data_IF_563979188266
#
_entry.id   IF_563979188266
#
_cell.length_a   1.000
_cell.length_b   1.000
_cell.length_c   1.000
_cell.angle_alpha   90.00
_cell.angle_beta   90.00
_cell.angle_gamma   90.00
#
_symmetry.space_group_name_H-M   'P 1'
#
loop_
_entity.id
_entity.type
_entity.pdbx_description
1 polymer ?
#
# COMPACT_ATOMS: atom_id res chain seq x y z
N UNK A 1 -21.27 -3.22 -16.31
CA UNK A 1 -20.70 -4.72 -16.59
C UNK A 1 -19.06 -4.58 -15.96
N UNK A 2 -18.28 -5.43 -15.24
CA UNK A 2 -17.17 -6.30 -15.00
C UNK A 2 -16.56 -6.99 -15.59
N UNK A 3 -17.19 -7.89 -16.05
CA UNK A 3 -16.89 -8.89 -16.88
C UNK A 3 -16.59 -8.60 -18.18
N UNK A 4 -15.49 -8.35 -18.12
CA UNK A 4 -14.44 -7.34 -19.39
C UNK A 4 -12.92 -7.55 -19.77
N UNK A 5 -12.69 -7.63 -21.14
CA UNK A 5 -11.30 -8.24 -21.59
C UNK A 5 -10.78 -7.32 -22.21
N UNK A 6 -9.65 -6.92 -22.42
CA UNK A 6 -8.76 -5.98 -23.21
C UNK A 6 -8.55 -6.47 -24.26
N UNK A 7 -8.72 -5.60 -25.33
CA UNK A 7 -8.84 -6.08 -26.64
C UNK A 7 -7.41 -5.26 -27.00
N UNK A 8 -6.20 -6.00 -26.75
CA UNK A 8 -5.10 -4.95 -26.69
C UNK A 8 -3.72 -4.61 -27.90
N UNK A 9 -3.09 -3.78 -28.04
CA UNK A 9 -2.30 -4.17 -29.58
C UNK A 9 -1.95 -5.41 -29.84
N UNK A 10 -2.04 -6.77 -29.52
CA UNK A 10 -1.56 -7.48 -29.85
C UNK A 10 -3.09 -8.00 -30.81
N UNK A 11 -3.90 -8.41 -30.28
CA UNK A 11 -5.43 -8.12 -31.03
C UNK A 11 -5.56 -7.65 -32.14
N UNK A 12 -4.97 -6.13 -31.66
CA UNK A 12 -5.27 -5.47 -33.41
C UNK A 12 -4.28 -5.89 -34.24
N UNK A 13 -2.72 -6.07 -34.25
CA UNK A 13 -2.12 -6.20 -35.28
C UNK A 13 -2.31 -7.79 -35.77
N UNK A 14 -2.81 -8.99 -35.04
CA UNK A 14 -3.07 -10.01 -35.54
C UNK A 14 -4.38 -10.30 -35.76
N UNK A 15 -4.82 -9.40 -36.10
CA UNK A 15 -6.68 -8.74 -36.62
C UNK A 15 -7.85 -10.15 -36.12
N UNK A 16 -7.25 -9.99 -34.62
CA UNK A 16 -8.21 -10.98 -34.03
C UNK A 16 -9.26 -9.98 -33.78
N UNK A 17 -10.82 -10.82 -34.53
CA UNK A 17 -12.39 -9.90 -34.94
C UNK A 17 -13.08 -10.20 -33.27
N UNK A 18 -13.51 -9.64 -32.68
CA UNK A 18 -14.47 -9.54 -32.03
C UNK A 18 -15.86 -9.55 -31.76
N UNK A 19 -17.09 -9.77 -31.51
CA UNK A 19 -18.38 -9.81 -31.89
C UNK A 19 -18.62 -8.19 -31.09
N UNK A 20 -19.05 -7.22 -32.09
CA UNK A 20 -19.43 -5.76 -32.48
C UNK A 20 -20.12 -5.42 -31.43
N UNK A 21 -21.30 -6.18 -30.97
CA UNK A 21 -21.96 -6.08 -29.88
C UNK A 21 -21.52 -6.40 -28.62
N UNK A 22 -20.57 -6.76 -28.54
CA UNK A 22 -19.84 -7.07 -27.34
C UNK A 22 -18.30 -5.91 -27.26
N UNK A 23 -18.26 -5.39 -28.32
CA UNK A 23 -16.86 -3.89 -27.92
C UNK A 23 -17.67 -3.23 -27.04
N UNK A 24 -16.69 -2.59 -26.51
CA UNK A 24 -17.39 -1.60 -25.62
C UNK A 24 -16.90 -0.31 -26.73
N UNK A 25 -17.48 0.94 -26.59
CA UNK A 25 -17.50 1.62 -27.21
C UNK A 25 -16.55 2.72 -26.77
N UNK A 26 -15.95 3.10 -25.79
CA UNK A 26 -14.74 3.76 -25.56
C UNK A 26 -13.72 3.20 -24.83
N UNK A 27 -12.43 3.92 -25.31
CA UNK A 27 -11.12 3.18 -24.71
C UNK A 27 -11.22 3.05 -23.22
N UNK A 28 -10.38 2.40 -22.50
CA UNK A 28 -10.35 2.27 -21.26
C UNK A 28 -8.77 2.26 -21.00
N UNK A 29 -8.32 3.24 -19.55
CA UNK A 29 -7.38 3.56 -18.72
C UNK A 29 -6.31 2.42 -18.33
N UNK A 30 -5.17 2.10 -18.47
CA UNK A 30 -4.57 1.72 -17.76
C UNK A 30 -3.72 2.76 -17.09
N UNK A 31 -3.73 2.71 -15.71
CA UNK A 31 -2.49 4.08 -15.08
C UNK A 31 -1.05 3.78 -15.20
N UNK A 32 -0.59 5.10 -15.14
CA UNK A 32 1.22 4.50 -15.09
C UNK A 32 1.61 5.12 -13.45
N UNK A 33 2.97 4.26 -13.46
CA UNK A 33 3.17 4.45 -11.82
C UNK A 33 4.28 3.88 -12.05
N UNK A 34 5.59 4.17 -11.04
CA UNK A 34 6.53 4.09 -11.16
C UNK A 34 6.29 2.20 -10.21
N UNK A 35 6.96 1.30 -11.02
CA UNK A 35 7.50 -0.29 -10.47
C UNK A 35 8.92 -0.22 -10.59
N UNK A 36 9.42 -1.14 -9.08
CA UNK A 36 10.54 -1.31 -9.11
C UNK A 36 10.85 -2.47 -9.76
N UNK A 37 10.22 -3.58 -10.35
CA UNK A 37 10.32 -4.40 -10.95
C UNK A 37 10.78 -4.29 -12.41
N UNK A 38 10.36 -3.41 -12.81
CA UNK A 38 10.71 -2.68 -14.51
C UNK A 38 12.41 -2.48 -14.24
N UNK A 39 13.09 -2.62 -15.66
CA UNK A 39 14.43 -1.79 -15.60
C UNK A 39 14.40 -0.30 -16.18
N UNK A 40 13.31 0.12 -16.55
CA UNK A 40 13.34 1.71 -16.39
C UNK A 40 13.16 2.50 -14.96
N UNK A 41 13.75 2.19 -14.19
CA UNK A 41 13.74 3.06 -13.06
C UNK A 41 13.05 4.69 -12.97
N UNK A 42 12.22 5.42 -14.10
CA UNK A 42 11.70 6.73 -14.38
C UNK A 42 10.29 5.86 -14.77
N UNK A 43 10.04 4.70 -14.47
CA UNK A 43 8.62 4.49 -14.75
C UNK A 43 7.75 5.08 -16.21
N UNK A 44 8.22 4.91 -17.26
CA UNK A 44 7.96 5.19 -18.51
C UNK A 44 7.27 4.07 -19.05
N UNK A 45 7.44 3.30 -18.72
CA UNK A 45 7.24 1.79 -19.17
C UNK A 45 6.87 1.03 -18.00
N UNK A 46 6.20 1.67 -16.98
CA UNK A 46 5.68 0.83 -15.78
C UNK A 46 3.96 1.15 -14.80
N UNK A 47 3.44 0.52 -14.77
CA UNK A 47 1.82 0.88 -14.14
C UNK A 47 1.27 -0.63 -14.51
N UNK A 48 -0.49 -0.32 -14.49
CA UNK A 48 -1.04 -1.30 -14.27
C UNK A 48 -0.96 -2.08 -15.70
N UNK A 49 -0.30 -3.31 -15.44
CA UNK A 49 -0.02 -4.12 -16.63
C UNK A 49 -1.33 -5.11 -16.42
N UNK A 50 -2.00 -5.85 -15.87
CA UNK A 50 -3.08 -6.48 -15.68
C UNK A 50 -4.84 -5.64 -15.41
N UNK A 51 -4.44 -4.63 -15.22
CA UNK A 51 -5.75 -3.62 -14.36
C UNK A 51 -5.82 -2.38 -15.42
N UNK A 52 -7.30 -2.05 -15.50
CA UNK A 52 -7.98 -0.96 -16.32
C UNK A 52 -8.71 -0.77 -14.81
N UNK A 53 -8.50 0.98 -14.88
CA UNK A 53 -9.92 1.91 -14.37
C UNK A 53 -11.03 2.01 -14.95
N UNK A 54 -11.92 1.67 -14.37
CA UNK A 54 -13.50 1.44 -14.84
C UNK A 54 -14.06 2.78 -14.68
N UNK A 55 -13.54 3.65 -13.82
CA UNK A 55 -13.96 5.33 -13.48
C UNK A 55 -14.54 5.59 -11.61
N UNK A 56 -15.06 6.33 -11.90
CA UNK A 56 -15.54 6.60 -10.39
C UNK A 56 -17.02 6.40 -10.06
N UNK A 57 -17.14 5.51 -8.47
CA UNK A 57 -18.51 6.22 -8.05
C UNK A 57 -18.83 7.29 -7.00
N UNK A 58 -19.65 8.28 -7.73
CA UNK A 58 -19.91 9.33 -6.51
C UNK A 58 -21.47 8.95 -5.82
N UNK A 59 -20.68 8.36 -4.60
CA UNK A 59 -22.11 8.61 -3.78
C UNK A 59 -22.16 9.78 -2.41
N UNK A 60 -22.80 9.57 -1.60
CA UNK A 60 -23.61 10.77 -0.71
C UNK A 60 -22.68 11.45 -0.32
N UNK A 61 -21.76 11.13 0.24
CA UNK A 61 -20.48 11.16 1.02
C UNK A 61 -18.73 11.39 0.64
N UNK A 62 -18.72 10.16 -0.20
CA UNK A 62 -17.65 9.74 -0.67
C UNK A 62 -17.62 9.51 -2.16
N UNK A 63 -16.17 9.89 -2.71
CA UNK A 63 -16.02 9.21 -4.41
C UNK A 63 -15.37 7.83 -4.53
N UNK A 64 -15.60 7.31 -4.89
CA UNK A 64 -15.05 5.98 -5.30
C UNK A 64 -14.46 5.38 -6.46
N UNK A 65 -13.16 5.72 -6.40
CA UNK A 65 -12.23 4.90 -7.85
C UNK A 65 -13.05 3.06 -7.68
N UNK A 66 -12.84 2.38 -8.92
CA UNK A 66 -13.25 1.67 -9.01
C UNK A 66 -12.13 0.86 -10.14
N UNK A 67 -11.85 -0.62 -10.18
CA UNK A 67 -10.79 -0.96 -10.96
C UNK A 67 -10.66 -2.41 -11.20
N UNK A 68 -10.48 -2.95 -12.34
CA UNK A 68 -10.30 -4.50 -12.48
C UNK A 68 -9.26 -5.38 -12.89
N UNK A 69 -8.92 -5.97 -12.21
CA UNK A 69 -7.45 -6.66 -12.53
C UNK A 69 -7.70 -7.87 -13.36
N UNK A 70 -6.68 -8.29 -13.56
CA UNK A 70 -7.15 -10.06 -14.51
C UNK A 70 -7.70 -9.83 -15.86
N UNK A 71 -8.22 -8.49 -16.55
CA UNK A 71 -9.26 -8.22 -17.39
C UNK A 71 -8.28 -8.55 -18.65
N UNK A 72 -6.83 -8.67 -18.83
CA UNK A 72 -5.79 -8.99 -20.18
C UNK A 72 -4.79 -8.07 -19.94
N UNK A 73 -3.60 -8.50 -20.51
CA UNK A 73 -2.46 -7.34 -20.19
C UNK A 73 -2.27 -5.97 -21.33
N UNK A 74 -1.66 -5.54 -20.62
CA UNK A 74 -0.91 -3.81 -21.27
C UNK A 74 0.43 -3.71 -21.62
N UNK A 75 0.47 -3.00 -22.21
CA UNK A 75 1.48 -2.46 -22.81
C UNK A 75 2.93 -2.20 -21.32
N UNK A 76 2.09 -1.76 -20.14
CA UNK A 76 2.85 -1.53 -19.02
C UNK A 76 2.61 -2.77 -18.02
N UNK A 77 3.06 -4.11 -18.28
CA UNK A 77 2.92 -5.59 -18.11
C UNK A 77 4.16 -5.57 -18.45
N UNK A 78 5.03 -6.41 -17.08
CA UNK A 78 6.56 -6.06 -16.71
C UNK A 78 7.03 -6.93 -18.25
N UNK A 79 5.87 -8.65 -18.31
CA UNK A 79 6.56 -9.42 -19.24
C UNK A 79 6.54 -8.69 -20.78
N UNK A 80 5.81 -7.60 -21.22
CA UNK A 80 5.28 -6.69 -22.44
C UNK A 80 6.69 -6.10 -22.63
N UNK A 81 6.69 -5.14 -21.86
CA UNK A 81 8.17 -4.36 -21.62
C UNK A 81 9.48 -5.32 -21.53
N UNK A 82 9.19 -6.64 -21.28
CA UNK A 82 10.49 -7.31 -21.62
C UNK A 82 10.37 -7.82 -22.92
N UNK A 83 9.62 -8.02 -22.95
CA UNK A 83 9.51 -8.97 -24.62
C UNK A 83 9.73 -7.55 -25.81
N UNK A 84 9.89 -6.14 -25.26
CA UNK A 84 9.42 -5.23 -26.39
C UNK A 84 8.66 -5.32 -27.23
N UNK A 85 7.45 -6.07 -27.18
CA UNK A 85 6.36 -6.21 -27.98
C UNK A 85 4.91 -6.78 -27.71
N UNK A 86 3.71 -6.04 -28.14
CA UNK A 86 2.43 -6.60 -27.51
C UNK A 86 2.63 -8.09 -26.93
N UNK A 87 1.61 -8.46 -26.02
CA UNK A 87 1.54 -9.96 -25.76
C UNK A 87 0.13 -10.18 -25.82
N UNK A 88 -0.31 -11.54 -26.21
CA UNK A 88 -1.25 -11.88 -26.53
C UNK A 88 -1.73 -12.45 -24.17
N UNK A 89 -3.30 -11.33 -23.97
CA UNK A 89 -3.45 -12.21 -23.13
C UNK A 89 -3.78 -13.67 -22.82
N UNK A 90 -3.23 -14.14 -21.81
CA UNK A 90 -3.15 -15.22 -21.28
C UNK A 90 -2.04 -15.97 -22.03
N UNK A 91 -0.80 -15.85 -22.80
CA UNK A 91 0.57 -16.11 -22.80
C UNK A 91 1.36 -16.47 -21.88
N UNK A 92 2.33 -17.22 -21.80
CA UNK A 92 2.94 -17.67 -20.83
C UNK A 92 4.71 -17.50 -21.10
N UNK A 93 4.83 -16.52 -22.10
CA UNK A 93 5.77 -16.89 -22.99
C UNK A 93 6.87 -15.88 -22.15
N UNK A 94 6.41 -15.02 -21.30
CA UNK A 94 6.60 -14.07 -20.44
C UNK A 94 6.42 -13.38 -19.05
N UNK A 95 6.53 -14.41 -18.05
CA UNK A 95 6.77 -14.36 -16.98
C UNK A 95 5.55 -13.62 -16.17
N UNK A 96 5.88 -12.54 -15.48
CA UNK A 96 4.41 -11.71 -15.09
C UNK A 96 3.60 -11.20 -16.06
N UNK A 97 3.53 -11.42 -17.50
CA UNK A 97 3.12 -10.83 -18.27
C UNK A 97 1.82 -11.41 -19.64
N UNK A 98 1.01 -12.47 -18.64
CA UNK A 98 -0.07 -12.93 -18.90
C UNK A 98 -1.25 -12.08 -19.16
N UNK A 99 -1.38 -11.18 -17.98
CA UNK A 99 -2.48 -10.25 -17.93
C UNK A 99 -3.72 -10.65 -17.23
N UNK A 100 -3.78 -12.14 -16.75
CA UNK A 100 -4.87 -12.63 -16.03
C UNK A 100 -4.56 -12.93 -14.37
N UNK A 101 -5.54 -13.05 -13.90
CA UNK A 101 -5.24 -12.70 -12.66
C UNK A 101 -6.26 -14.79 -11.84
N UNK A 102 -5.23 -15.19 -11.59
CA UNK A 102 -5.69 -17.02 -10.52
C UNK A 102 -7.45 -16.21 -9.66
N UNK A 103 -8.19 -17.10 -9.34
CA UNK A 103 -8.93 -16.87 -8.14
C UNK A 103 -8.16 -17.07 -7.08
N UNK A 104 -7.78 -17.77 -6.59
CA UNK A 104 -7.18 -17.97 -5.16
C UNK A 104 -6.60 -16.40 -4.86
N UNK A 105 -5.65 -15.69 -5.25
CA UNK A 105 -4.94 -14.83 -5.54
C UNK A 105 -6.23 -13.62 -5.66
N UNK A 106 -7.52 -13.78 -6.14
CA UNK A 106 -8.86 -12.60 -5.64
C UNK A 106 -9.44 -13.02 -4.35
N UNK A 107 -9.97 -14.33 -4.40
CA UNK A 107 -10.14 -14.80 -3.01
C UNK A 107 -9.01 -14.36 -1.94
N UNK A 108 -8.26 -14.76 -1.71
CA UNK A 108 -7.03 -14.08 -0.84
C UNK A 108 -7.69 -12.73 -0.56
N UNK A 109 -7.12 -12.08 -1.62
CA UNK A 109 -7.54 -10.54 -1.69
C UNK A 109 -8.32 -9.83 -1.33
N UNK A 110 -10.07 -10.41 -0.68
CA UNK A 110 -10.60 -10.11 -0.85
C UNK A 110 -10.88 -9.96 0.74
N UNK A 111 -10.60 -11.51 1.09
CA UNK A 111 -10.31 -11.84 2.46
C UNK A 111 -9.85 -10.98 3.09
N UNK A 112 -8.41 -10.68 2.83
CA UNK A 112 -7.62 -9.94 3.05
C UNK A 112 -8.04 -8.11 3.75
N UNK A 113 -8.84 -8.05 2.59
CA UNK A 113 -9.12 -6.63 2.68
C UNK A 113 -10.30 -6.29 3.58
N UNK A 114 -10.74 -7.34 3.99
CA UNK A 114 -12.13 -7.32 4.75
C UNK A 114 -11.90 -7.17 5.95
N UNK A 115 -10.90 -7.95 6.34
CA UNK A 115 -10.09 -8.24 7.34
C UNK A 115 -9.28 -7.16 7.95
N UNK A 116 -8.54 -6.14 6.84
CA UNK A 116 -8.02 -5.30 7.49
C UNK A 116 -8.73 -3.83 7.68
N UNK A 117 -10.00 -3.91 6.64
CA UNK A 117 -11.11 -2.93 6.92
C UNK A 117 -11.50 -3.10 8.33
N UNK A 118 -12.28 -3.89 8.59
CA UNK A 118 -12.93 -4.42 9.70
C UNK A 118 -11.95 -3.93 10.94
N UNK A 119 -10.30 -4.40 10.99
CA UNK A 119 -9.53 -3.87 11.82
C UNK A 119 -8.75 -2.53 12.15
N UNK A 120 -9.46 -1.66 11.14
CA UNK A 120 -9.86 -0.68 11.01
C UNK A 120 -8.85 0.21 10.57
N UNK A 121 -8.23 -0.79 9.31
CA UNK A 121 -6.92 -0.40 8.59
C UNK A 121 -7.44 0.76 7.21
N UNK A 122 -6.85 1.51 7.05
CA UNK A 122 -7.39 2.01 5.24
C UNK A 122 -6.54 0.82 4.40
N UNK A 123 -8.11 0.59 3.48
CA UNK A 123 -7.11 -0.11 2.25
C UNK A 123 -8.44 -0.05 1.38
N UNK A 124 -7.72 -0.66 0.17
CA UNK A 124 -8.85 -1.10 -1.09
C UNK A 124 -9.81 -2.43 -0.62
N UNK A 125 -11.14 -2.12 -1.09
CA UNK A 125 -11.89 -3.09 -1.12
C UNK A 125 -12.10 -3.98 -2.30
N UNK A 126 -12.51 -5.00 -2.06
CA UNK A 126 -13.08 -5.84 -3.33
C UNK A 126 -14.46 -6.37 -3.29
N UNK A 127 -15.02 -5.49 -4.65
CA UNK A 127 -16.73 -5.62 -4.76
C UNK A 127 -16.72 -6.80 -5.00
N UNK A 128 -16.33 -7.45 -6.31
CA UNK A 128 -16.62 -8.54 -6.84
C UNK A 128 -15.18 -9.13 -6.86
N UNK A 129 -15.54 -10.39 -6.99
CA UNK A 129 -14.73 -11.22 -8.11
C UNK A 129 -15.66 -12.33 -8.50
N UNK A 130 -15.37 -12.36 -9.98
CA UNK A 130 -15.79 -12.71 -11.23
C UNK A 130 -15.12 -14.11 -11.63
N UNK A 131 -15.57 -15.29 -11.28
CA UNK A 131 -15.09 -16.40 -12.00
C UNK A 131 -15.56 -16.44 -13.34
N UNK A 132 -13.90 -16.64 -13.68
CA UNK A 132 -14.10 -16.80 -15.55
C UNK A 132 -14.36 -18.52 -15.99
N UNK A 133 -13.76 -19.70 -14.88
CA UNK A 133 -13.77 -20.81 -15.09
C UNK A 133 -12.08 -20.85 -15.54
N UNK A 134 -11.71 -22.74 -15.28
CA UNK A 134 -10.20 -22.57 -15.23
C UNK A 134 -9.25 -22.02 -14.21
N UNK A 135 -9.49 -21.67 -13.51
CA UNK A 135 -9.10 -21.17 -12.10
C UNK A 135 -8.51 -19.64 -12.72
N UNK A 136 -9.06 -19.09 -13.10
CA UNK A 136 -9.07 -17.57 -13.51
C UNK A 136 -10.07 -17.05 -13.01
N UNK A 137 -9.72 -15.43 -12.66
CA UNK A 137 -11.09 -14.41 -12.57
C UNK A 137 -10.89 -13.25 -13.18
N UNK A 138 -11.26 -11.87 -12.64
CA UNK A 138 -11.58 -10.82 -12.66
C UNK A 138 -11.87 -10.24 -11.00
N UNK A 139 -10.83 -9.43 -10.55
CA UNK A 139 -11.22 -8.82 -9.29
C UNK A 139 -11.56 -7.41 -9.58
N UNK A 140 -12.48 -7.14 -9.31
CA UNK A 140 -13.10 -5.66 -9.32
C UNK A 140 -12.95 -4.68 -7.38
N UNK A 141 -12.14 -4.34 -7.95
CA UNK A 141 -11.55 -3.48 -6.45
C UNK A 141 -11.95 -1.81 -6.33
N UNK A 142 -12.31 -1.33 -5.17
CA UNK A 142 -12.65 -0.22 -5.24
C UNK A 142 -11.89 0.44 -3.96
N UNK A 143 -11.63 1.77 -3.92
CA UNK A 143 -11.18 2.55 -2.71
C UNK A 143 -11.68 3.89 -3.36
N UNK A 144 -11.85 5.02 -2.13
CA UNK A 144 -11.95 6.18 -2.15
C UNK A 144 -10.67 7.15 -2.95
N UNK A 145 -9.66 6.48 -2.97
CA UNK A 145 -8.56 6.75 -4.09
C UNK A 145 -7.62 5.65 -3.99
N UNK A 146 -7.73 5.53 -5.64
CA UNK A 146 -6.52 4.61 -5.90
C UNK A 146 -4.95 5.05 -6.10
N UNK A 147 -5.00 6.26 -5.75
CA UNK A 147 -3.74 6.94 -6.13
C UNK A 147 -2.87 5.86 -4.97
N UNK A 148 -1.12 5.75 -5.29
CA UNK A 148 -0.22 5.39 -4.79
C UNK A 148 0.78 6.33 -4.82
N UNK A 149 1.56 6.64 -3.71
CA UNK A 149 2.89 7.15 -4.22
C UNK A 149 3.59 7.01 -5.05
N UNK A 150 3.71 5.88 -5.52
CA UNK A 150 4.64 5.74 -6.84
C UNK A 150 3.96 6.44 -8.49
N UNK A 151 2.50 6.59 -8.16
CA UNK A 151 1.64 7.52 -9.32
C UNK A 151 2.49 9.18 -9.67
N UNK A 152 3.05 9.49 -8.07
CA UNK A 152 3.46 11.13 -8.07
C UNK A 152 4.93 11.01 -7.93
N UNK A 153 5.48 10.05 -7.51
CA UNK A 153 7.15 9.70 -7.40
C UNK A 153 7.23 9.51 -8.96
N UNK A 154 6.94 9.12 -9.99
CA UNK A 154 6.65 8.99 -11.58
C UNK A 154 7.18 10.17 -11.97
N UNK A 155 6.27 11.06 -11.45
CA UNK A 155 6.42 12.55 -12.34
C UNK A 155 7.85 13.46 -11.89
N UNK A 156 8.04 13.09 -10.21
CA UNK A 156 9.54 13.99 -9.84
C UNK A 156 10.27 13.23 -10.30
N UNK A 157 10.74 11.48 -10.41
CA UNK A 157 11.65 11.01 -10.92
C UNK A 157 11.84 11.99 -12.69
N UNK A 158 11.04 11.77 -13.15
CA UNK A 158 11.06 12.15 -14.72
C UNK A 158 11.48 13.93 -14.75
N UNK A 159 11.31 14.47 -13.37
CA UNK A 159 11.05 16.14 -13.12
C UNK A 159 10.17 16.91 -14.61
N UNK A 160 9.03 16.28 -14.59
CA UNK A 160 7.95 16.67 -14.87
C UNK A 160 7.06 17.75 -13.89
N UNK A 161 7.73 18.90 -13.62
CA UNK A 161 7.13 19.49 -12.92
C UNK A 161 5.44 20.02 -13.16
N UNK A 162 5.35 20.08 -14.31
CA UNK A 162 3.59 20.40 -14.66
C UNK A 162 3.12 19.31 -14.29
N UNK A 163 3.02 18.12 -15.04
CA UNK A 163 2.19 16.44 -14.47
C UNK A 163 2.62 16.71 -12.96
N UNK A 164 3.55 16.38 -12.49
CA UNK A 164 3.62 16.36 -10.90
C UNK A 164 2.40 17.37 -9.76
N UNK A 165 2.69 18.73 -10.48
CA UNK A 165 1.70 19.39 -9.89
C UNK A 165 -0.16 19.25 -10.25
N UNK A 166 0.11 19.09 -11.37
CA UNK A 166 -1.56 18.58 -11.99
C UNK A 166 -1.89 16.86 -10.61
N UNK A 167 -0.98 15.76 -10.57
CA UNK A 167 -1.24 14.81 -10.13
C UNK A 167 -1.46 14.77 -8.40
N UNK A 168 -0.89 15.94 -7.93
CA UNK A 168 -1.05 16.37 -6.61
C UNK A 168 -1.57 17.28 -6.16
N UNK A 169 -2.20 18.09 -7.16
CA UNK A 169 -3.32 18.94 -7.57
C UNK A 169 -5.06 17.89 -7.51
N UNK A 170 -5.15 16.87 -8.06
CA UNK A 170 -6.15 15.98 -8.24
C UNK A 170 -5.72 15.05 -6.88
N UNK A 171 -5.03 14.71 -6.39
CA UNK A 171 -4.75 14.00 -4.96
C UNK A 171 -5.48 15.04 -3.98
N UNK A 172 -5.29 16.06 -3.72
CA UNK A 172 -5.55 17.15 -2.54
C UNK A 172 -7.25 17.19 -3.08
N UNK A 173 -7.69 17.43 -4.07
CA UNK A 173 -8.94 17.58 -4.19
C UNK A 173 -9.97 16.48 -3.88
N UNK A 174 -9.39 15.25 -4.57
CA UNK A 174 -10.31 13.71 -3.95
C UNK A 174 -10.08 14.06 -2.42
N UNK A 175 -8.58 14.11 -1.94
CA UNK A 175 -8.55 13.75 -0.48
C UNK A 175 -10.03 15.14 0.55
N UNK A 176 -10.08 16.33 -0.48
CA UNK A 176 -10.95 16.59 0.22
C UNK A 176 -12.19 16.82 -0.29
N UNK A 177 -12.36 16.08 -1.16
CA UNK A 177 -13.77 15.53 -1.66
C UNK A 177 -14.38 14.67 -0.57
N UNK A 178 -13.35 13.87 -0.29
CA UNK A 178 -13.59 12.59 0.67
C UNK A 178 -13.81 13.14 1.84
N UNK A 179 -13.93 14.10 2.18
CA UNK A 179 -13.96 14.47 3.59
C UNK A 179 -12.40 14.50 4.45
N UNK A 180 -11.46 13.58 4.06
CA UNK A 180 -10.22 13.09 4.57
C UNK A 180 -9.47 14.52 5.26
N UNK A 181 -9.32 15.13 4.34
CA UNK A 181 -8.14 16.94 4.44
C UNK A 181 -9.39 17.61 4.66
N UNK A 182 -9.16 18.54 5.84
CA UNK A 182 -10.00 19.91 6.23
C UNK A 182 -9.52 20.92 5.36
N UNK A 183 -8.44 21.10 4.93
CA UNK A 183 -7.98 22.58 4.49
C UNK A 183 -8.60 22.68 3.12
N UNK A 184 -8.59 23.89 2.56
CA UNK A 184 -9.31 24.71 1.39
C UNK A 184 -8.01 24.16 -0.11
N UNK A 185 -8.51 24.01 -0.97
CA UNK A 185 -8.30 23.23 -1.92
C UNK A 185 -7.63 24.21 -2.44
N UNK A 186 -7.25 25.70 -2.36
CA UNK A 186 -7.33 26.48 -2.93
C UNK A 186 -6.15 27.54 -1.92
N UNK A 187 -5.95 27.01 -1.13
CA UNK A 187 -4.97 27.13 0.17
C UNK A 187 -3.81 27.53 -0.20
N UNK A 188 -2.98 28.71 -0.02
CA UNK A 188 -1.97 29.15 -0.47
C UNK A 188 -0.57 28.12 -0.15
N UNK A 189 -0.70 27.38 1.52
CA UNK A 189 0.12 26.81 1.71
C UNK A 189 -0.39 24.90 1.44
N UNK A 190 -1.00 24.81 0.47
CA UNK A 190 -2.29 23.43 0.31
C UNK A 190 -1.07 22.50 0.55
N UNK A 191 0.15 22.30 -0.08
CA UNK A 191 0.87 21.52 -0.65
C UNK A 191 1.49 21.14 0.63
N UNK A 192 1.84 22.13 1.83
CA UNK A 192 2.82 21.84 3.04
C UNK A 192 1.49 21.17 3.76
N UNK A 193 0.12 21.63 3.71
CA UNK A 193 -0.37 20.86 4.72
C UNK A 193 -1.23 19.71 4.01
N UNK A 194 -0.90 19.05 2.84
CA UNK A 194 -0.97 17.69 2.46
C UNK A 194 0.58 17.12 2.60
N UNK A 195 1.54 17.68 2.65
CA UNK A 195 2.63 16.74 3.14
C UNK A 195 2.55 16.51 4.94
N UNK A 196 1.59 17.26 5.52
CA UNK A 196 1.21 17.12 6.95
C UNK A 196 0.55 16.26 7.07
N UNK A 197 -0.96 15.86 6.49
CA UNK A 197 -1.45 15.20 6.49
C UNK A 197 -1.12 13.37 5.92
N UNK A 198 -0.23 13.74 4.92
CA UNK A 198 -0.16 12.39 4.57
C UNK A 198 1.11 11.84 5.60
N UNK A 199 2.04 12.71 5.98
CA UNK A 199 2.62 12.46 7.25
C UNK A 199 2.00 11.81 8.31
N UNK A 200 0.87 12.30 8.98
CA UNK A 200 -0.22 11.43 9.90
C UNK A 200 -0.39 10.72 9.35
N UNK A 201 -1.10 10.81 8.31
CA UNK A 201 -1.56 9.07 7.65
C UNK A 201 -0.46 7.73 7.48
N UNK A 202 0.42 8.34 6.90
CA UNK A 202 1.65 7.09 7.22
C UNK A 202 2.06 6.50 8.42
N UNK A 203 2.13 7.66 9.57
CA UNK A 203 2.98 7.70 10.41
C UNK A 203 1.58 6.57 11.63
N UNK A 204 0.25 6.34 11.27
CA UNK A 204 -0.68 6.08 11.86
C UNK A 204 -0.83 4.31 11.61
N UNK A 205 -0.37 4.32 10.03
CA UNK A 205 -0.20 3.42 8.88
C UNK A 205 0.81 2.58 9.69
N UNK A 206 1.72 2.70 9.17
CA UNK A 206 2.96 1.63 10.06
C UNK A 206 3.03 1.45 11.10
N UNK A 207 2.62 2.65 12.09
CA UNK A 207 2.53 1.79 13.83
C UNK A 207 1.02 0.90 13.74
N UNK A 208 0.24 0.70 13.19
CA UNK A 208 -0.84 0.14 12.81
C UNK A 208 -0.08 -1.35 12.74
N UNK A 209 0.27 -1.06 11.24
CA UNK A 209 0.85 -2.47 10.53
C UNK A 209 2.22 -3.32 11.52
N UNK A 210 2.85 -2.54 12.37
CA UNK A 210 4.00 -2.85 13.42
C UNK A 210 3.49 -3.64 14.30
N UNK A 211 2.57 -3.12 15.27
CA UNK A 211 1.75 -3.40 16.61
C UNK A 211 0.77 -5.00 15.66
N UNK A 212 0.12 -4.50 14.58
CA UNK A 212 -0.66 -6.05 14.41
C UNK A 212 0.39 -6.81 13.10
N UNK A 213 1.35 -6.63 13.45
CA UNK A 213 2.34 -7.84 12.53
C UNK A 213 1.54 -7.90 11.30
N UNK A 214 1.59 -6.89 10.48
CA UNK A 214 1.27 -6.83 9.24
C UNK A 214 2.69 -6.29 8.58
N UNK A 215 2.71 -7.30 7.52
CA UNK A 215 3.89 -7.07 6.57
C UNK A 215 3.50 -6.79 5.16
N UNK A 216 4.04 -5.76 4.98
CA UNK A 216 3.71 -5.42 3.42
C UNK A 216 4.80 -4.67 2.82
N UNK A 217 5.03 -4.82 1.49
CA UNK A 217 6.10 -4.66 0.83
C UNK A 217 6.08 -3.25 0.61
N UNK A 218 6.94 -2.30 1.29
CA UNK A 218 6.95 -0.95 0.67
C UNK A 218 8.11 -0.09 0.38
N UNK A 219 9.08 -1.43 -0.43
CA UNK A 219 10.33 -1.19 -1.05
C UNK A 219 9.99 -0.92 -2.23
N UNK A 220 8.85 -0.52 -3.29
CA UNK A 220 8.84 -0.60 -4.29
C UNK A 220 8.16 1.28 -4.78
N UNK A 221 8.49 1.81 -4.27
CA UNK A 221 8.79 3.13 -4.30
C UNK A 221 7.17 3.61 -3.73
N UNK A 222 7.29 2.86 -3.36
CA UNK A 222 5.12 2.68 -2.66
C UNK A 222 4.13 2.32 -3.38
N UNK A 223 4.24 1.18 -4.23
CA UNK A 223 3.19 1.05 -5.66
C UNK A 223 2.21 0.29 -4.29
N UNK A 224 2.42 -0.77 -3.45
CA UNK A 224 1.99 -1.78 -2.89
C UNK A 224 1.56 -0.57 -1.63
N UNK A 225 1.28 0.46 -1.63
CA UNK A 225 0.59 1.45 -0.66
C UNK A 225 -0.46 2.30 -1.32
N UNK A 226 -1.43 2.71 -0.87
CA UNK A 226 -2.22 4.18 -0.76
C UNK A 226 -1.66 5.21 -0.78
N UNK A 227 -1.72 6.51 -1.23
CA UNK A 227 -1.23 7.55 -1.17
C UNK A 227 -1.57 8.38 0.23
N UNK A 228 -2.38 8.02 0.42
CA UNK A 228 -3.28 8.63 1.74
C UNK A 228 -2.88 7.48 2.84
N UNK A 229 -2.13 6.28 2.99
CA UNK A 229 -1.38 5.46 3.93
C UNK A 229 -2.86 4.77 3.86
N UNK A 230 -2.79 3.16 3.29
CA UNK A 230 -3.48 2.13 3.37
C UNK A 230 -3.09 0.91 2.25
N UNK A 231 -3.64 -0.20 2.65
CA UNK A 231 -3.09 -1.28 1.92
C UNK A 231 -3.82 -1.85 0.05
N UNK A 232 -3.10 -1.78 -0.45
CA UNK A 232 -3.39 -2.32 -2.07
C UNK A 232 -2.21 -3.29 -2.36
N UNK A 233 -3.39 -4.09 -3.10
CA UNK A 233 -2.57 -4.66 -4.06
C UNK A 233 -1.73 -6.06 -2.93
N UNK A 234 -2.37 -7.57 -2.75
CA UNK A 234 -2.46 -8.46 -1.91
C UNK A 234 -1.16 -9.87 -1.70
N UNK A 235 -0.46 -9.37 -3.26
CA UNK A 235 0.31 -10.61 -3.51
C UNK A 235 1.36 -10.64 -2.38
N UNK A 236 2.13 -9.94 -1.72
CA UNK A 236 3.04 -9.42 -1.14
C UNK A 236 2.74 -9.59 0.46
N UNK A 237 1.32 -9.51 0.61
CA UNK A 237 1.10 -8.85 2.27
C UNK A 237 0.84 -9.83 3.17
N UNK A 238 1.12 -10.25 4.30
CA UNK A 238 0.96 -11.19 5.34
C UNK A 238 0.73 -10.40 6.68
N UNK A 239 -0.67 -11.15 7.73
CA UNK A 239 -0.53 -11.17 8.54
C UNK A 239 0.03 -12.61 9.81
N UNK A 240 0.91 -11.68 10.77
CA UNK A 240 1.35 -13.12 11.73
C UNK A 240 0.76 -13.14 12.79
N UNK A 241 0.69 -14.35 12.84
CA UNK A 241 0.36 -14.47 14.62
C UNK A 241 1.15 -14.12 15.56
N UNK A 242 2.46 -14.37 15.61
CA UNK A 242 3.51 -14.00 15.90
C UNK A 242 4.23 -12.67 15.48
N UNK A 243 5.47 -12.20 16.03
CA UNK A 243 6.32 -11.02 15.49
C UNK A 243 7.36 -11.61 14.39
N UNK A 244 6.89 -12.49 13.75
CA UNK A 244 7.48 -12.66 12.61
C UNK A 244 8.80 -11.37 11.75
N UNK A 245 9.71 -10.71 12.87
CA UNK A 245 10.17 -9.50 11.84
C UNK A 245 11.10 -9.92 11.47
N UNK A 246 11.50 -10.62 11.30
CA UNK A 246 12.71 -11.10 10.50
C UNK A 246 12.27 -12.08 9.20
N UNK A 247 10.88 -12.18 9.17
CA UNK A 247 10.43 -12.86 7.89
C UNK A 247 10.59 -12.00 6.35
N UNK A 248 11.26 -12.74 5.50
CA UNK A 248 11.49 -12.22 4.30
C UNK A 248 10.58 -12.65 2.97
N UNK A 249 10.13 -12.25 2.12
CA UNK A 249 9.21 -12.93 1.05
C UNK A 249 9.95 -13.32 0.27
N UNK A 250 10.05 -14.13 -0.86
CA UNK A 250 10.96 -14.41 -1.48
C UNK A 250 10.52 -14.01 -3.12
N UNK A 251 10.85 -12.89 -3.96
CA UNK A 251 10.49 -12.53 -5.04
C UNK A 251 11.12 -13.42 -6.17
N UNK A 252 11.50 -14.71 -5.86
CA UNK A 252 12.53 -14.99 -7.00
C UNK A 252 13.97 -14.12 -7.52
N UNK A 253 13.91 -12.70 -7.71
CA UNK A 253 14.76 -11.99 -8.01
C UNK A 253 15.74 -11.26 -6.34
N UNK A 254 15.26 -11.31 -5.77
CA UNK A 254 15.07 -10.63 -4.43
C UNK A 254 14.64 -10.95 -3.12
N UNK A 255 15.34 -10.87 -1.85
CA UNK A 255 14.51 -10.83 -1.17
C UNK A 255 13.49 -9.40 -0.69
N UNK A 256 12.17 -9.82 0.40
CA UNK A 256 11.41 -8.52 0.29
C UNK A 256 12.20 -7.56 1.66
N UNK A 257 12.08 -6.03 1.86
CA UNK A 257 12.02 -6.06 3.26
C UNK A 257 11.13 -7.24 4.27
N UNK A 258 11.39 -6.34 5.52
CA UNK A 258 10.85 -7.53 6.83
C UNK A 258 10.04 -6.19 7.40
N UNK A 259 9.32 -6.63 8.43
CA UNK A 259 8.26 -6.18 9.53
C UNK A 259 9.25 -4.57 9.98
N UNK A 260 10.67 -5.17 10.65
CA UNK A 260 11.41 -4.11 11.16
C UNK A 260 12.07 -2.87 10.11
N UNK A 261 11.80 -2.99 8.96
CA UNK A 261 11.73 -2.05 7.57
C UNK A 261 11.23 -1.38 7.87
N UNK A 262 9.59 -2.00 7.70
CA UNK A 262 8.43 -0.70 7.24
C UNK A 262 8.58 0.72 7.76
N UNK A 263 9.00 1.49 9.29
CA UNK A 263 8.76 2.21 9.59
C UNK A 263 10.08 3.02 8.63
N UNK A 264 11.40 2.90 8.84
CA UNK A 264 12.12 3.48 7.82
C UNK A 264 12.12 3.38 6.26
N UNK A 265 11.12 2.51 5.41
CA UNK A 265 10.95 2.70 4.22
C UNK A 265 9.71 3.96 4.54
N UNK A 266 8.91 4.02 5.09
CA UNK A 266 7.90 4.72 5.33
C UNK A 266 8.56 6.88 5.27
N UNK A 267 9.53 6.20 6.49
CA UNK A 267 10.06 7.45 6.22
C UNK A 267 10.81 8.03 4.98
N UNK A 268 11.46 7.18 4.40
CA UNK A 268 11.99 7.30 2.75
C UNK A 268 10.84 8.17 1.92
N UNK A 269 9.45 7.29 2.30
CA UNK A 269 8.65 8.12 0.99
C UNK A 269 7.91 9.28 1.40
N UNK A 270 7.98 9.84 2.71
CA UNK A 270 7.71 10.96 3.39
C UNK A 270 9.03 12.40 3.13
N UNK A 271 10.27 11.70 2.96
CA UNK A 271 11.46 12.66 2.44
C UNK A 271 11.07 12.58 1.03
N UNK A 272 10.69 11.84 0.11
CA UNK A 272 10.28 11.71 -1.14
C UNK A 272 9.21 13.23 -1.37
N UNK A 273 7.85 13.06 -0.59
CA UNK A 273 6.58 13.54 -0.21
C UNK A 273 7.16 14.93 -0.03
N UNK A 274 8.57 15.19 0.72
CA UNK A 274 8.82 16.58 1.27
C UNK A 274 9.47 17.21 0.13
N UNK A 275 9.63 16.32 -0.71
CA UNK A 275 10.88 16.84 -1.83
C UNK A 275 9.85 17.17 -2.97
N UNK A 276 8.84 16.47 -3.24
CA UNK A 276 7.64 16.92 -3.59
C UNK A 276 7.40 18.17 -3.21
N UNK A 277 6.93 18.83 -2.66
CA UNK A 277 6.84 20.22 -1.85
C UNK A 277 7.64 20.97 -2.38
N UNK A 278 8.86 20.93 -2.10
CA UNK A 278 9.64 21.89 -2.47
C UNK A 278 9.99 22.25 -4.33
N UNK A 279 9.94 21.03 -4.43
CA UNK A 279 10.21 20.82 -5.93
C UNK A 279 8.64 21.58 -6.86
N UNK A 280 7.66 21.66 -6.12
CA UNK A 280 6.57 22.71 -6.89
C UNK A 280 6.47 23.86 -6.53
N UNK A 281 7.25 23.71 -5.22
CA UNK A 281 7.39 25.33 -4.54
C UNK A 281 8.42 26.08 -5.50
N UNK A 282 9.83 25.56 -5.95
CA UNK A 282 10.85 25.82 -6.60
C UNK A 282 11.37 26.20 -7.76
N UNK A 283 10.44 25.10 -8.15
CA UNK A 283 10.63 24.44 -10.03
C UNK A 283 12.14 23.59 -9.89
N UNK A 284 12.90 23.71 -8.35
CA UNK A 284 14.46 22.64 -8.27
C UNK A 284 14.40 21.45 -7.55
N UNK A 285 14.68 20.68 -8.19
CA UNK A 285 14.62 19.21 -7.29
C UNK A 285 16.17 19.17 -6.98
N UNK A 286 16.13 18.31 -5.28
CA UNK A 286 17.36 18.96 -4.81
C UNK A 286 17.19 16.82 -4.23
N UNK A 287 18.09 16.51 -4.28
CA UNK A 287 18.80 15.08 -3.56
C UNK A 287 18.00 14.81 -2.53
N UNK A 288 17.54 13.33 -2.21
CA UNK A 288 16.37 12.71 -1.53
C UNK A 288 17.32 13.35 0.09
N UNK A 289 18.41 13.29 0.37
CA UNK A 289 19.20 13.73 1.20
C UNK A 289 19.18 14.60 2.12
N UNK A 290 19.06 15.91 1.11
CA UNK A 290 18.35 17.38 2.02
C UNK A 290 17.24 17.27 2.84
N UNK A 291 16.42 16.11 2.31
CA UNK A 291 14.94 16.33 2.94
C UNK A 291 15.16 15.26 4.68
N UNK A 292 16.70 14.54 4.74
CA UNK A 292 16.98 13.35 6.07
C UNK A 292 15.95 14.38 7.58
N UNK A 293 16.53 15.36 7.39
CA UNK A 293 16.10 16.32 8.62
C UNK A 293 15.02 17.44 8.99
N UNK A 294 14.16 17.40 7.30
CA UNK A 294 13.30 18.45 7.26
C UNK A 294 12.20 18.03 8.14
N UNK A 295 11.59 19.17 8.39
CA UNK A 295 10.53 19.21 9.94
C UNK A 295 9.59 18.65 9.80
N UNK A 296 8.86 18.00 8.77
CA UNK A 296 7.59 16.92 8.07
C UNK A 296 8.04 15.53 8.62
N UNK A 297 9.64 14.81 8.59
CA UNK A 297 10.12 13.38 9.09
C UNK A 297 10.03 14.26 10.47
N UNK A 298 10.81 15.16 11.13
CA UNK A 298 10.77 15.15 12.78
C UNK A 298 9.37 14.94 13.29
N UNK A 299 7.90 15.07 12.22
CA UNK A 299 6.66 15.17 12.44
C UNK A 299 6.08 14.04 12.23
N UNK A 300 6.40 13.24 11.18
CA UNK A 300 6.33 11.87 11.05
C UNK A 300 6.88 10.92 12.06
N UNK A 301 8.21 10.91 12.53
CA UNK A 301 8.92 10.11 13.41
C UNK A 301 8.09 9.93 15.21
N UNK A 302 7.93 11.74 15.15
CA UNK A 302 7.00 11.79 16.34
C UNK A 302 5.73 11.22 16.15
N UNK A 303 4.77 11.29 15.20
CA UNK A 303 3.36 11.04 15.56
C UNK A 303 3.55 8.82 15.14
N UNK A 304 4.46 8.93 14.42
CA UNK A 304 5.07 7.24 14.60
C UNK A 304 5.31 6.56 16.15
N UNK A 305 5.62 7.30 16.72
CA UNK A 305 6.20 6.96 18.68
C UNK A 305 4.84 7.07 19.01
N UNK A 306 4.03 8.38 18.44
CA UNK A 306 2.64 8.39 19.75
C UNK A 306 1.76 7.12 18.95
N UNK A 307 1.59 7.08 17.80
CA UNK A 307 0.49 6.08 17.32
C UNK A 307 0.73 4.42 17.67
N UNK A 308 2.36 4.32 17.94
CA UNK A 308 2.84 3.12 18.36
C UNK A 308 2.53 2.94 19.89
N UNK A 309 2.38 3.71 20.31
CA UNK A 309 1.79 3.35 21.88
C UNK A 309 -0.11 3.53 22.04
N UNK A 310 -0.05 4.59 21.30
CA UNK A 310 -2.00 4.10 21.23
C UNK A 310 -2.53 3.18 20.72
N UNK A 311 -2.22 2.12 19.47
CA UNK A 311 -2.64 0.85 19.16
C UNK A 311 -1.99 -0.08 20.05
N UNK A 312 -0.44 -0.05 21.03
CA UNK A 312 -0.46 -0.72 21.76
C UNK A 312 -1.33 -0.53 23.26
N UNK A 313 -1.92 0.35 23.52
CA UNK A 313 -3.01 0.63 24.47
C UNK A 313 -4.00 -0.22 23.92
N UNK A 314 -4.70 0.00 23.01
CA UNK A 314 -5.84 -0.87 22.50
C UNK A 314 -5.62 -2.08 22.36
N UNK A 315 -4.46 -2.65 22.02
CA UNK A 315 -4.34 -4.16 21.99
C UNK A 315 -4.20 -4.60 23.80
N UNK A 316 -4.04 -3.80 25.01
CA UNK A 316 -4.19 -4.18 25.96
C UNK A 316 -5.40 -4.09 26.17
N UNK A 317 -6.57 -3.62 25.53
CA UNK A 317 -8.09 -3.45 25.44
C UNK A 317 -8.29 -2.14 26.28
N UNK A 318 -7.80 -1.12 26.29
CA UNK A 318 -8.50 0.30 26.19
C UNK A 318 -8.71 1.48 25.32
N UNK A 319 -10.08 1.31 25.14
CA UNK A 319 -10.60 2.64 24.31
C UNK A 319 -9.50 3.68 23.94
N UNK A 320 -10.25 4.41 23.06
CA UNK A 320 -9.14 5.66 22.43
C UNK A 320 -9.20 6.85 23.21
N UNK A 321 -10.13 7.08 24.22
CA UNK A 321 -10.56 8.06 25.00
C UNK A 321 -9.57 7.57 26.43
N UNK A 322 -9.31 6.54 27.00
CA UNK A 322 -8.49 5.96 27.92
C UNK A 322 -7.22 5.84 27.53
N UNK A 323 -7.12 5.96 26.28
CA UNK A 323 -5.63 5.46 25.92
C UNK A 323 -4.95 6.97 25.82
N UNK A 324 -5.59 8.31 25.29
CA UNK A 324 -4.98 9.42 25.49
C UNK A 324 -4.78 9.62 26.74
N UNK A 325 -5.76 9.52 27.82
CA UNK A 325 -5.78 10.05 29.15
C UNK A 325 -4.82 9.45 29.92
N UNK A 326 -4.28 8.35 29.40
CA UNK A 326 -3.10 7.51 29.84
C UNK A 326 -1.79 7.47 29.35
N UNK A 327 -1.63 8.06 28.08
CA UNK A 327 -0.47 8.75 27.28
C UNK A 327 -0.57 10.30 28.20
N UNK A 328 -1.27 11.27 28.67
CA UNK A 328 -1.33 12.57 28.86
C UNK A 328 -0.50 12.26 30.51
N UNK A 329 -1.46 11.40 30.78
CA UNK A 329 -1.22 11.65 32.76
C UNK A 329 0.23 10.38 33.04
N UNK A 330 -0.21 9.63 32.16
CA UNK A 330 1.14 8.41 32.67
C UNK A 330 2.16 7.76 31.79
N UNK A 331 2.07 9.21 30.71
CA UNK A 331 3.03 8.77 29.72
C UNK A 331 4.23 8.11 30.21
N UNK A 332 5.00 8.66 31.39
CA UNK A 332 6.27 8.08 31.56
C UNK A 332 6.34 6.10 31.55
N UNK A 333 4.99 6.11 32.32
CA UNK A 333 4.61 4.37 32.93
C UNK A 333 4.34 3.59 31.79
N UNK A 334 3.35 4.28 30.78
CA UNK A 334 3.26 3.97 29.35
C UNK A 334 4.51 3.95 28.17
N UNK A 335 5.08 4.39 28.67
CA UNK A 335 6.75 4.17 27.51
C UNK A 335 7.45 3.08 28.32
N UNK A 336 7.60 3.44 29.52
CA UNK A 336 8.10 2.20 30.34
C UNK A 336 7.38 0.19 29.93
N UNK A 337 6.36 0.75 30.09
CA UNK A 337 5.28 -0.89 29.60
C UNK A 337 5.46 -1.00 28.29
N UNK A 338 5.79 -0.33 27.35
CA UNK A 338 5.67 -0.43 26.31
C UNK A 338 7.32 -0.99 26.09
N UNK A 339 8.35 -0.08 26.22
CA UNK A 339 9.03 -0.55 26.21
C UNK A 339 9.87 -1.97 26.68
N UNK A 340 9.18 -2.53 27.37
CA UNK A 340 9.36 -4.10 28.22
C UNK A 340 8.77 -5.23 27.48
N UNK A 341 7.68 -4.46 27.06
CA UNK A 341 7.05 -5.19 26.02
C UNK A 341 7.42 -5.58 24.70
N UNK A 342 7.86 -4.33 24.07
CA UNK A 342 8.93 -5.03 22.55
C UNK A 342 9.93 -5.54 23.14
N UNK A 343 10.88 -5.26 24.08
CA UNK A 343 11.71 -6.00 24.45
C UNK A 343 11.90 -7.25 24.77
N UNK A 344 10.45 -7.88 25.15
CA UNK A 344 10.06 -9.90 25.19
C UNK A 344 10.00 -9.80 23.19
N UNK A 345 9.19 -9.15 23.05
CA UNK A 345 8.60 -9.39 21.36
C UNK A 345 9.71 -9.69 20.30
N UNK A 346 11.02 -8.70 20.79
CA UNK A 346 12.09 -9.06 19.93
C UNK A 346 12.73 -10.20 20.15
N UNK A 347 12.71 -10.68 21.29
CA UNK A 347 13.64 -11.78 21.77
C UNK A 347 13.64 -12.87 20.46
N UNK A 348 14.89 -13.36 19.96
CA UNK A 348 14.71 -14.32 19.24
C UNK A 348 15.36 -15.90 19.52
N UNK A 349 14.99 -17.09 18.84
CA UNK A 349 16.07 -18.18 18.92
C UNK A 349 17.45 -18.23 18.64
N UNK A 350 18.40 -18.59 19.11
CA UNK A 350 19.69 -18.72 18.15
C UNK A 350 19.65 -19.39 16.93
N UNK A 351 18.68 -19.81 16.60
CA UNK A 351 18.63 -20.58 15.22
C UNK A 351 19.09 -19.99 14.43
N UNK A 352 19.79 -20.19 12.86
CA UNK A 352 19.53 -19.61 11.55
C UNK A 352 18.22 -19.26 11.41
N UNK A 353 17.73 -18.02 10.26
CA UNK A 353 17.01 -17.98 9.17
C UNK A 353 16.44 -19.70 9.08
N UNK A 354 15.33 -19.74 8.55
CA UNK A 354 14.91 -20.80 7.74
C UNK A 354 13.97 -20.93 7.00
N UNK A 355 14.22 -21.59 5.80
CA UNK A 355 13.19 -21.46 4.51
C UNK A 355 11.86 -21.85 4.98
N UNK A 356 10.78 -21.15 4.82
CA UNK A 356 9.25 -20.99 5.20
C UNK A 356 8.83 -21.53 3.79
N UNK A 357 7.31 -21.49 3.52
CA UNK A 357 6.69 -21.76 2.07
C UNK A 357 6.75 -21.36 1.19
N UNK A 358 6.81 -19.75 1.68
CA UNK A 358 6.62 -18.45 0.42
C UNK A 358 8.28 -17.50 0.65
N UNK A 359 9.12 -18.05 1.42
CA UNK A 359 10.60 -17.04 2.27
C UNK A 359 11.53 -17.52 3.13
N UNK A 360 11.97 -16.96 3.69
CA UNK A 360 13.26 -17.16 5.19
C UNK A 360 12.43 -16.65 6.07
N UNK A 361 12.63 -16.78 7.40
CA UNK A 361 12.41 -16.63 8.79
C UNK A 361 13.05 -17.20 9.48
N UNK A 362 13.41 -16.31 10.67
CA UNK A 362 13.96 -16.54 11.90
C UNK A 362 12.53 -16.68 13.14
N UNK A 363 12.46 -17.88 14.01
CA UNK A 363 11.40 -18.18 14.56
C UNK A 363 11.31 -17.18 15.84
N UNK A 364 10.23 -16.63 16.11
CA UNK A 364 9.83 -15.70 17.15
C UNK A 364 9.78 -16.63 18.46
N UNK A 365 10.16 -16.06 19.78
CA UNK A 365 10.35 -16.74 20.69
C UNK A 365 8.69 -16.46 21.80
N UNK A 366 8.54 -15.48 22.05
CA UNK A 366 7.51 -15.12 22.70
C UNK A 366 5.89 -14.73 22.33
N UNK A 367 5.37 -15.41 22.42
CA UNK A 367 3.83 -14.79 21.86
C UNK A 367 3.25 -13.91 22.62
N UNK A 368 3.50 -12.78 22.71
CA UNK A 368 3.01 -11.32 23.36
C UNK A 368 1.65 -10.78 23.38
N UNK A 369 1.08 -11.67 22.21
CA UNK A 369 -0.30 -11.55 22.29
C UNK A 369 -1.27 -12.47 22.93
N UNK A 370 -0.72 -13.32 23.44
CA UNK A 370 -0.95 -14.32 24.21
C UNK A 370 -1.36 -14.01 25.99
N UNK A 371 0.29 -13.44 25.61
CA UNK A 371 0.90 -12.54 27.10
C UNK A 371 -0.02 -11.98 27.47
N UNK A 372 -0.72 -11.11 27.08
CA UNK A 372 -1.64 -10.11 26.74
C UNK A 372 -3.05 -10.36 27.20
N UNK A 373 -3.30 -11.13 26.32
CA UNK A 373 -4.94 -11.70 26.82
C UNK A 373 -4.96 -12.34 28.01
N UNK A 374 -4.13 -13.34 28.02
CA UNK A 374 -4.02 -14.16 29.59
C UNK A 374 -4.04 -13.35 31.01
N UNK A 375 -2.91 -11.64 31.13
CA UNK A 375 -2.70 -10.89 31.68
C UNK A 375 -4.01 -10.40 32.37
N UNK A 376 -5.01 -10.49 31.54
CA UNK A 376 -6.15 -9.97 31.82
C UNK A 376 -7.00 -11.28 32.79
N UNK A 377 -6.87 -12.62 32.73
CA UNK A 377 -7.30 -13.61 33.54
C UNK A 377 -6.77 -13.91 34.73
N UNK A 378 -5.42 -13.46 34.85
CA UNK A 378 -4.56 -13.84 35.46
C UNK A 378 -4.91 -12.51 37.01
N UNK A 379 -4.59 -11.57 36.38
CA UNK A 379 -5.23 -10.18 37.29
C UNK A 379 -6.88 -11.05 38.19
N UNK A 380 -7.86 -11.13 37.28
CA UNK A 380 -8.86 -11.56 37.46
C UNK A 380 -9.22 -12.91 38.70
N UNK A 381 -7.90 -14.01 38.93
CA UNK A 381 -7.86 -14.61 39.28
C UNK A 381 -7.43 -14.75 40.94
N UNK A 382 -6.05 -13.39 40.62
CA UNK A 382 -5.76 -13.42 42.14
C UNK A 382 -5.59 -12.08 42.61
N UNK A 383 -6.40 -10.99 42.21
CA UNK A 383 -6.79 -9.85 42.46
C UNK A 383 -8.25 -9.44 43.08
#
# INVERSE_FOLDING_TARGET
TFSIRIINEFDKEHGIAYPKNRVKPHDHMATRYLQLQHQNKQGKTSGDGRCIWNGFFKGRNKVWDVSSRGVGVTCLAPGAVEAGRPLQSGSTDFGYGCGMAEIDELYGASIMAEIFHRQGLVTERMLAVIDLGDGLGIGVRAAPNLLRPAHLFLFLKQQDQAALKRAVDYFIVRQHRNREWKFGIHHKSKYRLMLKEVCRSFARFVAHLDRSYIFAWMDWDGDNVLANGGIIDYGSVRQFGLRHDQYRYDDVERFSTNLNQQIPKSRLMMQAFAQIVHYLETGKRLPLERFRRHPAIRHFDHMVQKSLRQEFLRQLGFPDKEADTLMKRYGRDVEKMYLNFVALERVKTRKEAQKVADGVNRPAVFNMRTLVRNLVQFYHDHT
#
